data_IF_679878960003
#
_entry.id   IF_679878960003
#
_cell.length_a   1.000
_cell.length_b   1.000
_cell.length_c   1.000
_cell.angle_alpha   90.00
_cell.angle_beta   90.00
_cell.angle_gamma   90.00
#
_symmetry.space_group_name_H-M   'P 1'
#
loop_
_entity.id
_entity.type
_entity.pdbx_description
1 polymer ?
#
# COMPACT_ATOMS: atom_id res chain seq x y z
N UNK A 1 -1.00 8.30 -26.40
CA UNK A 1 0.08 7.59 -26.14
C UNK A 1 -0.40 5.77 -25.84
N UNK A 2 0.56 5.22 -25.40
CA UNK A 2 0.40 3.64 -25.57
C UNK A 2 0.12 3.08 -24.03
N UNK A 3 -0.75 2.52 -23.79
CA UNK A 3 -0.96 1.56 -22.71
C UNK A 3 0.60 1.04 -22.00
N UNK A 4 1.72 0.65 -22.81
CA UNK A 4 2.29 0.28 -22.16
C UNK A 4 3.14 1.36 -21.96
N UNK A 5 3.43 2.91 -22.70
CA UNK A 5 3.96 3.91 -21.97
C UNK A 5 3.53 4.31 -20.52
N UNK A 6 2.34 4.39 -20.49
CA UNK A 6 1.66 4.81 -19.34
C UNK A 6 2.22 4.17 -18.44
N UNK A 7 2.31 2.61 -18.63
CA UNK A 7 2.59 1.50 -17.44
C UNK A 7 4.13 1.75 -16.65
N UNK A 8 4.82 2.12 -17.82
CA UNK A 8 6.24 2.46 -17.91
C UNK A 8 6.31 3.57 -16.93
N UNK A 9 5.49 4.65 -17.27
CA UNK A 9 5.38 5.93 -16.10
C UNK A 9 5.04 6.11 -15.01
N UNK A 10 4.20 4.95 -14.84
CA UNK A 10 3.36 5.28 -13.09
C UNK A 10 4.40 4.42 -12.55
N UNK A 11 4.65 3.01 -12.87
CA UNK A 11 5.64 2.07 -12.26
C UNK A 11 7.37 2.53 -11.75
N UNK A 12 7.65 3.52 -12.70
CA UNK A 12 8.63 4.11 -12.42
C UNK A 12 8.19 5.32 -11.53
N UNK A 13 7.24 5.94 -11.51
CA UNK A 13 7.25 7.03 -10.85
C UNK A 13 7.16 7.03 -9.38
N UNK A 14 6.23 5.54 -8.83
CA UNK A 14 6.00 4.99 -7.42
C UNK A 14 7.03 4.81 -7.28
N UNK A 15 8.30 3.39 -7.89
CA UNK A 15 9.44 3.22 -7.42
C UNK A 15 10.09 4.42 -7.11
N UNK A 16 10.36 5.56 -7.68
CA UNK A 16 10.99 6.27 -7.87
C UNK A 16 10.85 7.40 -6.20
N UNK A 17 9.45 7.73 -6.35
CA UNK A 17 8.58 7.92 -4.80
C UNK A 17 9.55 7.45 -3.49
N UNK A 18 9.11 5.53 -3.57
CA UNK A 18 9.46 4.65 -2.42
C UNK A 18 10.69 4.77 -1.99
N UNK A 19 11.61 5.06 -3.45
CA UNK A 19 13.25 4.49 -2.84
C UNK A 19 13.76 6.04 -2.28
N UNK A 20 13.04 7.24 -2.61
CA UNK A 20 13.17 8.55 -2.20
C UNK A 20 12.66 8.88 -0.43
N UNK A 21 11.58 8.07 -0.39
CA UNK A 21 11.31 7.68 1.20
C UNK A 21 12.26 6.86 1.82
N UNK A 22 12.73 5.85 1.34
CA UNK A 22 13.52 4.85 1.76
C UNK A 22 14.85 5.30 2.20
N UNK A 23 15.49 6.07 1.13
CA UNK A 23 16.96 7.09 1.77
C UNK A 23 16.65 7.67 2.25
N UNK A 24 15.59 8.72 2.77
CA UNK A 24 15.91 9.92 3.88
C UNK A 24 14.79 9.34 4.82
N UNK A 25 14.28 8.48 5.20
CA UNK A 25 13.90 7.44 6.35
C UNK A 25 14.90 6.49 6.51
N UNK A 26 16.08 6.39 6.66
CA UNK A 26 17.14 5.51 6.97
C UNK A 26 16.91 5.43 8.57
N UNK A 27 16.73 4.50 9.14
CA UNK A 27 17.30 4.23 10.53
C UNK A 27 18.05 4.22 10.82
N UNK A 28 18.96 4.65 12.24
CA UNK A 28 20.22 4.67 12.66
C UNK A 28 20.15 3.71 13.49
N UNK A 29 19.31 3.08 14.31
CA UNK A 29 18.96 2.35 15.42
C UNK A 29 18.28 1.70 15.92
N UNK A 30 18.39 0.56 15.92
CA UNK A 30 17.11 -0.47 16.39
C UNK A 30 15.77 0.16 16.98
N UNK A 31 16.39 0.95 18.23
CA UNK A 31 14.13 1.50 18.21
C UNK A 31 13.58 2.71 17.40
N UNK A 32 14.39 2.77 16.60
CA UNK A 32 14.02 3.54 15.22
C UNK A 32 13.61 2.38 14.47
N UNK A 33 14.14 1.77 14.05
CA UNK A 33 13.68 0.10 12.77
C UNK A 33 12.51 -0.29 13.20
N UNK A 34 12.12 -0.55 14.86
CA UNK A 34 11.48 -1.79 15.60
C UNK A 34 10.02 -0.60 15.93
N UNK A 35 10.35 0.59 16.39
CA UNK A 35 9.33 1.05 17.22
C UNK A 35 9.07 2.11 17.00
N UNK A 36 9.81 2.94 15.64
CA UNK A 36 9.59 4.25 14.99
C UNK A 36 9.95 5.60 15.84
N UNK A 37 10.91 5.09 16.69
CA UNK A 37 10.76 5.84 17.99
C UNK A 37 10.00 6.47 19.06
N UNK A 38 8.89 5.64 19.39
CA UNK A 38 7.43 5.94 20.03
C UNK A 38 6.34 7.38 18.93
N UNK A 39 6.92 7.94 18.19
CA UNK A 39 6.62 9.36 17.88
C UNK A 39 5.46 9.22 16.68
N UNK A 40 5.11 7.85 16.18
CA UNK A 40 3.75 7.74 15.40
C UNK A 40 2.57 7.87 15.59
N UNK A 41 1.98 8.95 15.00
CA UNK A 41 0.67 9.34 15.45
C UNK A 41 -0.78 8.14 15.52
N UNK A 42 -1.26 8.29 16.03
CA UNK A 42 -2.23 6.85 16.25
C UNK A 42 -2.79 6.45 14.84
N UNK A 43 -3.56 7.69 14.23
CA UNK A 43 -4.15 7.89 13.10
C UNK A 43 -3.12 7.59 11.53
N UNK A 44 -1.70 7.89 11.94
CA UNK A 44 -1.14 7.59 10.41
C UNK A 44 -0.20 5.86 10.97
N UNK A 45 -0.56 5.26 11.83
CA UNK A 45 -0.54 4.11 12.54
C UNK A 45 -1.21 3.21 11.68
N UNK A 46 -2.42 3.69 11.69
CA UNK A 46 -3.87 2.99 11.34
C UNK A 46 -3.94 2.78 9.68
N UNK A 47 -3.67 3.86 9.28
CA UNK A 47 -3.04 4.51 8.16
C UNK A 47 -2.12 3.13 7.39
N UNK A 48 -1.25 2.89 8.19
CA UNK A 48 -0.35 1.77 7.11
C UNK A 48 -0.66 0.65 7.62
N UNK A 49 -1.12 0.26 8.90
CA UNK A 49 -1.73 -1.52 9.10
C UNK A 49 -2.88 -1.37 7.94
N UNK A 50 -3.98 -0.47 7.38
CA UNK A 50 -4.98 -0.48 6.46
C UNK A 50 -4.03 -0.68 4.96
N UNK A 51 -2.82 -0.13 4.99
CA UNK A 51 -2.42 -0.32 3.31
C UNK A 51 -1.52 -1.34 3.26
N UNK A 52 -1.03 -1.96 4.45
CA UNK A 52 -0.12 -2.94 4.31
C UNK A 52 -1.26 -4.51 4.27
N UNK A 53 -2.17 -4.23 5.15
CA UNK A 53 -3.17 -5.48 4.50
C UNK A 53 -4.00 -5.45 3.30
N UNK A 54 -3.47 -4.21 2.33
CA UNK A 54 -3.93 -4.71 1.20
C UNK A 54 -2.94 -4.60 0.19
N UNK A 55 -2.81 -5.87 -0.37
CA UNK A 55 -1.49 -6.29 -1.17
C UNK A 55 -2.39 -6.17 -3.08
N UNK A 56 -1.31 -6.05 -3.95
CA UNK A 56 -2.46 -6.14 -4.92
C UNK A 56 -2.68 -7.10 -5.85
N UNK A 57 -2.47 -8.20 -5.37
CA UNK A 57 -3.33 -9.47 -5.55
C UNK A 57 -4.69 -9.59 -5.05
N UNK A 58 -4.41 -8.93 -3.76
CA UNK A 58 -5.70 -8.58 -2.87
C UNK A 58 -6.88 -7.89 -3.45
N UNK A 59 -6.19 -7.01 -3.97
CA UNK A 59 -6.86 -5.74 -4.79
C UNK A 59 -7.56 -6.48 -6.35
N UNK A 60 -6.82 -6.61 -6.92
CA UNK A 60 -7.38 -7.36 -8.07
C UNK A 60 -8.64 -8.43 -8.00
N UNK A 61 -8.12 -9.49 -7.00
CA UNK A 61 -9.11 -9.87 -6.86
C UNK A 61 -9.95 -9.75 -6.38
N UNK A 62 -10.48 -8.99 -5.30
CA UNK A 62 -11.26 -8.31 -4.33
C UNK A 62 -12.23 -6.97 -5.67
N UNK A 63 -11.45 -6.50 -6.59
CA UNK A 63 -12.45 -5.76 -8.09
C UNK A 63 -13.22 -6.88 -9.04
N UNK A 64 -12.40 -8.04 -9.11
CA UNK A 64 -12.96 -8.74 -9.96
C UNK A 64 -14.02 -9.47 -9.15
N UNK A 65 -14.15 -10.15 -7.96
CA UNK A 65 -14.96 -10.54 -7.17
C UNK A 65 -16.46 -9.67 -7.03
N UNK A 66 -16.43 -8.49 -6.60
CA UNK A 66 -17.32 -6.98 -6.92
C UNK A 66 -17.80 -7.37 -8.67
N UNK A 67 -17.17 -7.00 -9.16
CA UNK A 67 -17.80 -7.20 -10.64
C UNK A 67 -18.63 -8.53 -11.43
N UNK A 68 -18.30 -9.47 -10.49
CA UNK A 68 -19.34 -10.63 -10.97
C UNK A 68 -20.11 -10.94 -9.94
N UNK A 69 -19.93 -10.56 -8.31
CA UNK A 69 -21.45 -10.37 -7.10
C UNK A 69 -21.63 -9.55 -6.93
N UNK A 70 -21.30 -8.26 -7.32
CA UNK A 70 -22.14 -7.32 -6.80
C UNK A 70 -21.70 -6.92 -5.74
N UNK A 71 -22.97 -6.29 -4.84
CA UNK A 71 -22.69 -5.48 -3.88
C UNK A 71 -22.13 -6.41 -2.57
N UNK A 72 -22.73 -8.15 -2.91
CA UNK A 72 -22.56 -9.06 -2.07
C UNK A 72 -21.14 -9.69 -1.87
N UNK A 73 -20.64 -9.64 -2.90
CA UNK A 73 -18.83 -9.21 -2.95
C UNK A 73 -17.87 -8.19 -2.32
N UNK A 74 -18.52 -7.05 -1.70
CA UNK A 74 -17.99 -6.21 -1.15
C UNK A 74 -18.23 -6.38 0.67
N UNK A 75 -18.45 -8.08 0.81
CA UNK A 75 -18.04 -8.20 2.34
C UNK A 75 -16.66 -8.95 2.58
N UNK A 76 -15.99 -9.17 1.94
CA UNK A 76 -14.28 -9.98 1.79
C UNK A 76 -13.48 -8.40 1.69
N UNK A 77 -14.09 -6.33 1.64
CA UNK A 77 -13.55 -5.99 1.75
C UNK A 77 -13.34 -5.85 3.33
N UNK A 78 -14.23 -6.05 4.12
CA UNK A 78 -13.69 -6.40 5.60
C UNK A 78 -12.62 -7.23 6.09
N UNK A 79 -12.35 -7.92 5.17
CA UNK A 79 -11.35 -9.51 5.55
C UNK A 79 -12.01 -10.46 6.43
N UNK A 80 -13.66 -10.83 5.91
CA UNK A 80 -13.85 -12.53 6.04
C UNK A 80 -13.20 -13.11 5.05
#
# INVERSE_FOLDING_TARGET
VSVQSLTYLFVGITFALYISIAIRSRAASTSEFYIAGKGVHPIANGMATAADWMSAASFISMAGLISFLGRDGSVYLMGW
#
